data_IF_266053003486
#
_entry.id   IF_266053003486
#
_cell.length_a   1.000
_cell.length_b   1.000
_cell.length_c   1.000
_cell.angle_alpha   90.00
_cell.angle_beta   90.00
_cell.angle_gamma   90.00
#
_symmetry.space_group_name_H-M   'P 1'
#
loop_
_entity.id
_entity.type
_entity.pdbx_description
1 polymer ?
#
# COMPACT_ATOMS: atom_id res chain seq x y z
N UNK A 1 31.23 -20.53 -29.88
CA UNK A 1 30.79 -20.60 -28.33
C UNK A 1 31.53 -20.26 -27.37
N UNK A 2 31.94 -19.32 -26.65
CA UNK A 2 32.91 -18.38 -25.64
C UNK A 2 32.10 -18.12 -24.44
N UNK A 3 32.12 -18.70 -23.26
CA UNK A 3 31.73 -18.78 -22.19
C UNK A 3 31.99 -17.34 -21.46
N UNK A 4 31.22 -16.04 -21.53
CA UNK A 4 31.52 -14.73 -20.99
C UNK A 4 31.75 -15.26 -19.14
N UNK A 5 32.72 -15.67 -19.08
CA UNK A 5 32.85 -15.58 -17.46
C UNK A 5 32.94 -14.71 -16.31
N UNK A 6 32.30 -14.08 -15.75
CA UNK A 6 32.05 -12.59 -14.84
C UNK A 6 33.27 -12.96 -13.95
N UNK A 7 34.56 -12.33 -14.08
CA UNK A 7 35.35 -12.25 -12.97
C UNK A 7 35.06 -11.51 -11.78
N UNK A 8 35.17 -12.08 -10.30
CA UNK A 8 35.11 -11.22 -9.26
C UNK A 8 36.68 -11.02 -8.89
N UNK A 9 36.84 -9.88 -7.91
CA UNK A 9 37.43 -9.09 -7.73
C UNK A 9 38.66 -10.08 -6.42
N UNK A 10 40.37 -10.15 -6.50
CA UNK A 10 40.75 -11.14 -5.52
C UNK A 10 41.68 -10.66 -4.57
N UNK A 11 41.01 -9.23 -4.06
CA UNK A 11 41.80 -8.81 -2.93
C UNK A 11 41.03 -7.63 -1.85
N UNK A 12 40.97 -7.92 -0.06
CA UNK A 12 40.29 -7.15 0.06
C UNK A 12 40.56 -5.55 0.78
N UNK A 13 41.72 -5.33 0.36
CA UNK A 13 42.27 -3.69 0.77
C UNK A 13 42.45 -2.80 -0.29
N UNK A 14 41.31 -1.89 -0.22
CA UNK A 14 41.21 -0.61 -0.32
C UNK A 14 39.94 -0.02 -1.28
N UNK A 15 38.62 -0.67 -0.07
CA UNK A 15 37.22 0.14 -0.95
C UNK A 15 36.75 0.68 0.98
N UNK A 16 37.47 2.34 1.21
CA UNK A 16 36.83 2.95 1.98
C UNK A 16 36.16 4.13 1.43
N UNK A 17 35.27 3.97 0.53
CA UNK A 17 34.24 4.96 -0.25
C UNK A 17 32.97 4.92 0.98
N UNK A 18 33.02 5.84 1.89
CA UNK A 18 31.30 5.88 2.61
C UNK A 18 30.60 6.31 1.57
N UNK A 19 29.55 4.84 1.21
CA UNK A 19 29.02 5.00 0.19
C UNK A 19 27.40 5.39 1.10
N UNK A 20 26.90 6.28 1.45
CA UNK A 20 25.86 6.91 1.74
C UNK A 20 24.97 7.71 0.54
N UNK A 21 25.27 6.53 -0.97
CA UNK A 21 24.27 7.07 -1.71
C UNK A 21 22.68 7.38 -1.63
N UNK A 22 22.59 8.62 -1.30
CA UNK A 22 21.21 9.32 -1.37
C UNK A 22 20.61 9.13 -2.87
N UNK A 23 19.59 8.52 -2.42
CA UNK A 23 18.90 8.31 -4.21
C UNK A 23 17.97 9.27 -3.79
N UNK A 24 18.56 10.37 -5.29
CA UNK A 24 17.85 11.75 -5.24
C UNK A 24 16.53 11.56 -5.81
N UNK A 25 16.49 10.56 -6.85
CA UNK A 25 15.25 9.94 -7.93
C UNK A 25 15.02 8.55 -7.63
N UNK A 26 13.46 8.36 -7.40
CA UNK A 26 13.44 6.83 -7.30
C UNK A 26 12.78 6.14 -8.26
N UNK A 27 13.10 4.78 -8.78
CA UNK A 27 13.20 4.69 -10.04
C UNK A 27 11.94 3.70 -10.48
N UNK A 28 12.18 2.71 -9.20
CA UNK A 28 10.49 1.75 -8.89
C UNK A 28 10.55 2.52 -7.70
N UNK A 29 9.17 2.41 -8.07
CA UNK A 29 7.76 3.14 -6.97
C UNK A 29 6.63 2.22 -6.64
N UNK A 30 6.03 2.28 -5.12
CA UNK A 30 4.68 1.63 -5.14
C UNK A 30 3.55 3.10 -5.04
N UNK A 31 2.57 2.89 -5.06
CA UNK A 31 1.24 3.68 -5.06
C UNK A 31 0.99 4.48 -3.43
N UNK A 32 -0.23 3.57 -3.03
CA UNK A 32 -0.80 4.00 -1.57
C UNK A 32 -0.41 2.97 -0.84
N UNK A 33 -0.02 3.31 0.62
CA UNK A 33 -0.55 2.55 1.67
C UNK A 33 -1.40 2.99 2.41
N UNK A 34 -2.65 2.50 2.76
CA UNK A 34 -3.65 3.10 3.70
C UNK A 34 -3.86 2.17 5.11
N UNK A 35 -4.22 2.71 5.89
CA UNK A 35 -4.35 2.44 7.25
C UNK A 35 -5.47 2.75 7.96
N UNK A 36 -6.24 1.82 9.02
CA UNK A 36 -7.05 2.72 9.90
C UNK A 36 -7.03 1.79 11.25
N UNK A 37 -6.94 2.53 12.41
CA UNK A 37 -7.40 1.89 13.64
C UNK A 37 -8.33 1.61 14.04
N UNK A 38 -8.86 0.25 14.57
CA UNK A 38 -10.55 -0.15 14.78
C UNK A 38 -10.04 -0.45 16.44
N UNK A 39 -11.04 -0.98 17.12
CA UNK A 39 -11.24 -1.27 18.27
C UNK A 39 -10.09 -2.25 19.03
N UNK A 40 -9.81 -3.16 18.62
CA UNK A 40 -8.71 -4.30 18.89
C UNK A 40 -7.41 -4.79 17.86
N UNK A 41 -7.65 -3.40 17.15
CA UNK A 41 -6.41 -3.16 16.04
C UNK A 41 -5.86 -2.50 15.36
N UNK A 42 -5.23 -2.58 14.30
CA UNK A 42 -5.35 -1.62 12.87
C UNK A 42 -5.28 -2.31 11.84
N UNK A 43 -6.03 -2.25 10.80
CA UNK A 43 -5.94 -2.35 9.83
C UNK A 43 -4.66 -1.83 8.54
N UNK A 44 -4.52 -2.21 7.88
CA UNK A 44 -3.37 -2.09 6.40
C UNK A 44 -3.76 -2.53 5.14
N UNK A 45 -3.40 -1.71 4.32
CA UNK A 45 -3.87 -2.09 2.69
C UNK A 45 -2.84 -1.85 1.84
N UNK A 46 -2.33 -2.50 1.03
CA UNK A 46 -1.20 -1.62 0.04
C UNK A 46 -1.44 -2.92 -1.49
N UNK A 47 -1.31 -2.19 -2.59
CA UNK A 47 -1.57 -2.91 -3.59
C UNK A 47 -0.03 -3.31 -4.24
N UNK A 48 0.25 -4.49 -5.34
CA UNK A 48 0.94 -5.02 -5.09
C UNK A 48 1.74 -4.75 -6.71
N UNK A 49 1.66 -3.75 -7.01
CA UNK A 49 2.28 -3.36 -7.70
C UNK A 49 3.53 -2.49 -7.74
N UNK A 50 4.47 -2.82 -8.56
CA UNK A 50 5.82 -1.40 -8.46
C UNK A 50 6.39 -1.06 -9.85
N UNK A 51 6.02 0.09 -9.80
CA UNK A 51 5.79 1.53 -11.49
C UNK A 51 7.51 1.55 -11.64
N UNK A 52 8.02 1.54 -12.80
CA UNK A 52 9.12 1.80 -13.14
C UNK A 52 8.29 3.15 -13.91
N UNK A 53 8.48 4.50 -13.67
CA UNK A 53 7.69 5.77 -14.19
C UNK A 53 6.18 5.12 -14.47
N UNK A 54 5.86 5.02 -15.96
CA UNK A 54 4.42 4.22 -16.36
C UNK A 54 4.47 2.70 -16.79
N UNK A 55 5.62 2.51 -16.63
CA UNK A 55 5.35 0.77 -16.90
C UNK A 55 5.48 0.14 -15.43
N UNK A 56 4.55 -0.72 -15.79
CA UNK A 56 3.94 -1.38 -14.11
C UNK A 56 4.96 -2.66 -14.73
N UNK A 57 6.09 -2.81 -13.75
CA UNK A 57 7.22 -3.32 -14.50
C UNK A 57 7.38 -4.44 -13.40
N UNK A 58 6.97 -4.79 -12.02
CA UNK A 58 6.78 -5.79 -10.93
C UNK A 58 5.40 -6.23 -10.60
N UNK A 59 4.47 -7.09 -11.55
CA UNK A 59 3.14 -7.70 -10.75
C UNK A 59 3.56 -8.21 -9.44
N UNK A 60 2.62 -8.62 -8.53
CA UNK A 60 2.55 -9.63 -7.72
C UNK A 60 3.76 -9.51 -6.95
N UNK A 61 4.02 -8.25 -6.12
CA UNK A 61 5.12 -7.53 -5.10
C UNK A 61 4.26 -7.27 -4.26
N UNK A 62 5.06 -7.89 -3.04
CA UNK A 62 4.33 -8.07 -1.39
C UNK A 62 5.41 -6.92 -0.98
N UNK A 63 4.31 -5.84 -0.35
CA UNK A 63 4.55 -4.43 -0.04
C UNK A 63 4.35 -4.66 1.46
N UNK A 64 4.34 -5.35 1.98
CA UNK A 64 4.02 -5.75 3.48
C UNK A 64 5.33 -6.02 4.52
N UNK A 65 5.92 -5.64 5.25
CA UNK A 65 7.03 -6.39 5.73
C UNK A 65 6.37 -6.41 7.49
N UNK A 66 6.74 -7.90 7.78
CA UNK A 66 6.32 -7.92 9.27
C UNK A 66 7.69 -8.03 9.93
N UNK A 67 7.61 -6.59 10.57
CA UNK A 67 8.83 -6.45 11.84
C UNK A 67 8.66 -7.14 13.18
N UNK A 68 9.79 -7.42 13.73
CA UNK A 68 9.52 -8.11 15.38
C UNK A 68 9.57 -7.49 16.41
N UNK A 69 10.59 -5.88 16.12
CA UNK A 69 10.73 -4.89 17.17
C UNK A 69 9.56 -3.59 16.89
N UNK A 70 9.20 -2.69 17.70
CA UNK A 70 8.64 -2.09 17.65
C UNK A 70 9.13 -1.02 16.98
N UNK A 71 8.42 -0.09 15.79
CA UNK A 71 8.98 1.03 14.92
C UNK A 71 8.50 2.26 15.61
N UNK A 72 9.76 3.04 15.68
CA UNK A 72 9.19 4.57 16.27
C UNK A 72 8.56 5.54 14.83
N UNK A 73 7.47 6.12 15.30
CA UNK A 73 6.99 6.87 14.23
C UNK A 73 6.83 8.24 15.09
N UNK A 74 6.60 9.32 14.17
CA UNK A 74 6.87 10.97 14.45
C UNK A 74 5.53 11.22 15.09
N UNK A 75 4.61 11.10 14.62
CA UNK A 75 3.27 11.29 14.53
C UNK A 75 2.56 10.23 14.80
N UNK A 76 1.43 10.22 15.78
CA UNK A 76 0.32 9.09 16.12
C UNK A 76 -0.92 9.82 15.40
N UNK A 77 -2.10 9.09 14.26
CA UNK A 77 -2.90 9.20 13.38
C UNK A 77 -3.83 7.69 13.42
N UNK A 78 -5.24 8.06 14.08
CA UNK A 78 -6.48 6.70 13.93
C UNK A 78 -6.44 6.21 12.47
N UNK A 79 -6.20 6.93 11.58
CA UNK A 79 -5.58 6.51 10.09
C UNK A 79 -4.56 7.13 9.33
N UNK A 80 -4.37 6.29 8.58
CA UNK A 80 -3.06 7.25 7.50
C UNK A 80 -3.78 6.47 5.95
N UNK A 81 -2.91 7.47 5.40
CA UNK A 81 -2.99 7.32 3.80
C UNK A 81 -1.80 8.16 3.32
N UNK A 82 -1.11 7.45 2.40
CA UNK A 82 0.68 7.65 1.64
C UNK A 82 -0.09 7.63 0.36
N UNK A 83 0.43 8.97 -0.57
CA UNK A 83 0.69 8.67 -1.82
C UNK A 83 -0.68 9.78 -2.51
N UNK A 84 -1.05 8.67 -3.66
CA UNK A 84 -2.36 9.31 -4.20
C UNK A 84 -3.96 9.32 -2.69
N UNK A 85 -3.67 8.03 -2.18
CA UNK A 85 -4.35 7.94 -1.05
C UNK A 85 -4.66 8.72 0.07
N UNK A 86 -3.29 9.82 0.25
CA UNK A 86 -4.10 11.26 1.12
C UNK A 86 -5.03 11.85 0.52
N UNK A 87 -5.43 12.12 -0.82
CA UNK A 87 -6.25 12.91 -1.32
C UNK A 87 -7.51 11.66 -1.62
N UNK A 88 -7.45 10.80 -2.04
CA UNK A 88 -8.46 9.61 -2.55
C UNK A 88 -9.25 9.10 -1.32
N UNK A 89 -8.40 8.00 -0.67
CA UNK A 89 -9.09 7.66 0.60
C UNK A 89 -9.21 7.99 2.10
N UNK A 90 -8.15 9.12 2.23
CA UNK A 90 -8.44 9.68 3.62
C UNK A 90 -9.89 10.33 3.90
N UNK A 91 -10.49 10.81 2.51
CA UNK A 91 -12.07 11.39 2.71
C UNK A 91 -13.11 10.05 3.37
N UNK A 92 -12.53 8.64 2.88
CA UNK A 92 -13.77 7.55 3.07
C UNK A 92 -12.99 6.50 4.60
N UNK A 93 -11.62 7.08 5.13
CA UNK A 93 -11.13 6.85 6.01
C UNK A 93 -11.72 7.49 7.39
N UNK A 94 -11.83 9.17 7.13
CA UNK A 94 -12.14 10.09 7.58
C UNK A 94 -14.12 10.27 7.89
N UNK A 95 -14.26 9.81 6.94
CA UNK A 95 -16.30 9.27 7.09
C UNK A 95 -16.22 8.52 8.21
N UNK A 96 -15.68 7.20 8.41
CA UNK A 96 -16.09 6.07 9.12
C UNK A 96 -15.66 6.18 10.11
N UNK A 97 -14.23 7.17 10.36
CA UNK A 97 -13.88 7.44 12.05
C UNK A 97 -15.03 8.77 12.34
N UNK A 98 -15.74 9.53 11.60
CA UNK A 98 -15.91 10.81 12.19
C UNK A 98 -17.62 10.55 12.34
N UNK A 99 -18.16 9.84 11.38
CA UNK A 99 -19.89 9.74 11.03
C UNK A 99 -20.04 8.01 11.88
N UNK A 100 -19.65 7.14 11.55
CA UNK A 100 -19.59 5.96 11.90
C UNK A 100 -19.07 5.76 13.64
N UNK A 101 -18.36 5.93 13.64
CA UNK A 101 -17.28 5.82 15.08
C UNK A 101 -17.36 7.13 15.74
N UNK A 102 -18.31 8.56 15.08
CA UNK A 102 -18.18 9.24 16.40
C UNK A 102 -17.03 10.01 17.03
N UNK A 103 -16.08 9.89 15.63
CA UNK A 103 -14.57 10.44 16.19
C UNK A 103 -13.60 9.44 17.56
N UNK A 104 -13.95 8.49 17.73
CA UNK A 104 -13.23 7.43 18.48
C UNK A 104 -13.18 6.00 18.02
N UNK A 105 -11.89 5.92 17.52
CA UNK A 105 -11.85 4.18 16.93
C UNK A 105 -12.31 3.25 17.26
N UNK A 106 -12.49 3.17 18.67
CA UNK A 106 -12.82 2.06 19.75
C UNK A 106 -14.31 1.59 19.01
N UNK A 107 -14.73 2.53 19.01
CA UNK A 107 -16.34 2.07 18.30
C UNK A 107 -16.01 1.82 16.54
N UNK A 108 -15.16 1.20 15.96
CA UNK A 108 -15.26 0.83 14.56
C UNK A 108 -14.81 -0.99 14.76
N UNK A 109 -15.55 -1.71 14.38
CA UNK A 109 -15.41 -2.92 14.40
C UNK A 109 -14.30 -3.55 13.14
N UNK A 110 -13.95 -4.90 13.45
CA UNK A 110 -12.99 -5.77 12.57
C UNK A 110 -13.37 -5.39 10.74
N UNK A 111 -14.78 -5.54 10.67
CA UNK A 111 -15.55 -6.32 9.76
C UNK A 111 -15.54 -4.77 9.28
N UNK A 112 -15.73 -3.90 9.77
CA UNK A 112 -15.80 -2.28 9.91
C UNK A 112 -14.96 -1.37 8.76
N UNK A 113 -13.97 -1.84 9.63
CA UNK A 113 -12.44 -1.40 9.16
C UNK A 113 -12.04 -1.75 7.79
N UNK A 114 -12.24 -3.67 7.56
CA UNK A 114 -11.89 -4.49 6.33
C UNK A 114 -12.68 -3.85 5.39
N UNK A 115 -14.17 -3.29 5.63
CA UNK A 115 -14.90 -2.84 4.77
C UNK A 115 -14.76 -1.37 4.23
N UNK A 116 -14.28 -1.02 4.83
CA UNK A 116 -14.06 0.65 4.98
C UNK A 116 -12.81 1.17 4.19
N UNK A 117 -11.54 -0.40 4.29
CA UNK A 117 -10.25 -0.14 3.29
C UNK A 117 -10.71 -0.72 1.90
N UNK A 118 -11.33 -1.68 1.96
CA UNK A 118 -11.70 -2.82 1.03
C UNK A 118 -12.48 -1.45 -0.26
N UNK A 119 -13.32 -0.39 0.25
CA UNK A 119 -13.87 0.64 -0.41
C UNK A 119 -12.53 1.97 -0.74
N UNK A 120 -12.31 1.95 0.08
CA UNK A 120 -10.70 3.19 -0.28
C UNK A 120 -9.85 2.62 -1.57
N UNK A 121 -9.86 1.42 -1.23
CA UNK A 121 -8.56 0.25 -2.32
C UNK A 121 -9.41 0.46 -3.45
N UNK A 122 -10.82 0.08 -3.59
CA UNK A 122 -11.69 0.20 -5.03
C UNK A 122 -11.65 1.38 -5.28
N UNK A 123 -11.78 2.63 -4.67
CA UNK A 123 -11.95 4.27 -5.22
C UNK A 123 -10.52 4.43 -5.68
N UNK A 124 -9.25 4.42 -5.22
CA UNK A 124 -8.12 4.14 -5.76
C UNK A 124 -7.55 3.63 -6.67
N UNK A 125 -8.21 2.24 -7.18
CA UNK A 125 -8.13 1.39 -8.76
C UNK A 125 -9.32 1.89 -9.33
N UNK A 126 -10.26 2.71 -9.18
CA UNK A 126 -10.81 3.97 -10.38
C UNK A 126 -10.07 4.97 -10.67
N UNK A 127 -9.52 5.05 -9.83
CA UNK A 127 -9.09 6.79 -9.73
C UNK A 127 -7.50 7.09 -9.90
N UNK A 128 -6.77 6.20 -9.35
CA UNK A 128 -5.49 6.46 -9.91
C UNK A 128 -4.64 4.97 -11.04
N UNK A 129 -4.34 5.67 -11.83
CA UNK A 129 -3.82 4.94 -13.08
C UNK A 129 -2.48 4.28 -12.75
N UNK A 130 -1.69 4.33 -11.49
CA UNK A 130 -0.62 3.28 -11.11
C UNK A 130 -1.59 2.62 -9.95
N UNK A 131 -2.50 2.11 -9.44
CA UNK A 131 -3.07 1.32 -8.38
C UNK A 131 -3.05 -0.18 -9.55
N UNK A 132 -3.17 -1.48 -8.71
CA UNK A 132 -3.78 -2.48 -9.64
C UNK A 132 -5.01 -3.04 -8.21
N UNK A 133 -5.53 -4.00 -9.27
CA UNK A 133 -6.82 -4.61 -8.52
C UNK A 133 -6.47 -6.03 -7.26
N UNK A 134 -5.23 -5.71 -7.49
CA UNK A 134 -4.41 -6.95 -6.93
C UNK A 134 -3.86 -6.15 -5.20
N UNK A 135 -4.14 -6.75 -4.20
CA UNK A 135 -3.70 -6.26 -3.04
C UNK A 135 -3.40 -7.07 -1.50
N UNK A 136 -2.28 -6.34 -1.16
CA UNK A 136 -2.53 -7.37 0.60
C UNK A 136 -3.17 -6.69 1.20
N UNK A 137 -3.53 -7.18 2.47
CA UNK A 137 -4.22 -6.37 3.60
C UNK A 137 -3.52 -7.05 4.82
N UNK A 138 -2.87 -6.33 5.99
CA UNK A 138 -2.93 -7.04 7.25
C UNK A 138 -3.30 -6.50 8.25
N UNK A 139 -3.86 -7.48 9.20
CA UNK A 139 -4.96 -7.08 10.27
C UNK A 139 -3.55 -7.51 11.31
N UNK A 140 -3.94 -6.48 12.29
CA UNK A 140 -2.69 -6.79 13.41
C UNK A 140 -3.68 -6.59 14.53
N UNK A 141 -3.63 -6.95 15.24
CA UNK A 141 -4.45 -7.48 16.97
C UNK A 141 -3.41 -7.86 18.07
N UNK A 142 -4.01 -8.35 19.21
CA UNK A 142 -3.50 -8.23 20.69
C UNK A 142 -2.34 -9.44 19.91
N UNK A 143 -2.72 -10.74 19.17
CA UNK A 143 -2.45 -12.32 19.30
C UNK A 143 -1.56 -11.90 17.92
N UNK A 144 -1.70 -10.95 17.32
CA UNK A 144 -0.67 -10.80 16.70
C UNK A 144 -0.27 -10.41 14.91
N UNK A 145 0.27 -10.59 14.11
CA UNK A 145 -0.31 -9.89 12.49
C UNK A 145 -0.51 -10.94 11.94
N UNK A 146 -1.47 -10.93 10.92
CA UNK A 146 -2.02 -11.69 9.78
C UNK A 146 -1.76 -10.79 8.80
N UNK A 147 -1.36 -11.13 7.62
CA UNK A 147 -1.67 -10.70 6.31
C UNK A 147 -1.81 -11.64 5.53
N UNK A 148 -2.92 -11.17 4.57
CA UNK A 148 -4.07 -12.08 3.55
C UNK A 148 -3.66 -10.82 2.36
N UNK A 149 -3.43 -12.09 1.63
CA UNK A 149 -3.33 -11.98 0.23
C UNK A 149 -2.70 -13.20 -0.44
N UNK A 150 -3.24 -13.46 -1.98
CA UNK A 150 -3.25 -11.92 -3.00
C UNK A 150 -4.93 -11.82 -2.69
N UNK A 151 -5.17 -10.57 -2.55
CA UNK A 151 -7.02 -10.51 -2.48
C UNK A 151 -6.98 -9.57 -3.85
N UNK A 152 -8.49 -10.04 -4.58
CA UNK A 152 -8.55 -9.06 -6.24
C UNK A 152 -9.82 -8.41 -5.57
N UNK A 153 -9.83 -7.26 -6.04
CA UNK A 153 -10.74 -6.33 -6.20
C UNK A 153 -12.23 -6.60 -7.17
N UNK A 154 -13.66 -6.49 -6.55
CA UNK A 154 -14.65 -6.93 -7.33
C UNK A 154 -14.87 -5.23 -7.60
N UNK A 155 -14.65 -4.71 -9.20
CA UNK A 155 -15.06 -3.97 -9.59
C UNK A 155 -16.51 -4.12 -10.79
N UNK A 156 -17.15 -3.16 -10.51
CA UNK A 156 -18.42 -3.25 -11.20
C UNK A 156 -18.35 -1.51 -12.14
N UNK A 157 -18.45 -2.24 -13.44
CA UNK A 157 -18.07 -1.42 -14.44
C UNK A 157 -19.29 -1.37 -15.35
N UNK A 158 -20.80 -1.35 -15.03
CA UNK A 158 -22.13 -1.31 -15.61
C UNK A 158 -22.27 -0.01 -16.21
N UNK A 159 -21.67 1.09 -15.35
CA UNK A 159 -21.73 2.48 -15.70
C UNK A 159 -21.30 2.47 -17.36
N UNK A 160 -20.18 1.94 -17.69
CA UNK A 160 -19.74 2.36 -19.45
C UNK A 160 -20.64 1.92 -19.84
N UNK A 161 -21.84 1.48 -19.90
CA UNK A 161 -22.54 0.72 -20.66
C UNK A 161 -23.64 2.40 -21.33
N UNK A 162 -23.82 2.92 -20.22
CA UNK A 162 -24.67 4.14 -20.21
C UNK A 162 -23.80 5.46 -20.49
N UNK A 163 -22.67 5.62 -21.40
CA UNK A 163 -21.67 5.85 -21.88
C UNK A 163 -22.03 6.07 -23.63
N UNK A 164 -22.19 7.20 -24.06
CA UNK A 164 -22.79 6.96 -25.66
C UNK A 164 -22.09 8.09 -26.10
N UNK A 165 -21.32 7.98 -26.96
CA UNK A 165 -20.98 9.53 -27.73
C UNK A 165 -19.81 10.40 -26.99
N UNK A 166 -18.90 11.02 -27.77
CA UNK A 166 -17.62 12.20 -26.91
C UNK A 166 -18.12 12.54 -28.07
N UNK A 167 -19.27 13.47 -28.67
CA UNK A 167 -19.39 14.49 -29.56
C UNK A 167 -19.54 15.76 -28.91
#
# INVERSE_FOLDING_TARGET
MDSLQVQFPNNPTDVHGDCRNHTMTPICTGTSVIGIKYRDGVVLAADMLVSYGSLAKYMDFERMFKSTLIIFVAFTENYVATGFGAYLAMPILRECLEIKAGGDPNNITEEDAISTITSAMKQLYFRDCRAFDTYQMAVVNKEGIQISGPLRLKCDWSIAEYVKGYD
#
